data_IF_577741047443
#
_entry.id   IF_577741047443
#
_cell.length_a   1.000
_cell.length_b   1.000
_cell.length_c   1.000
_cell.angle_alpha   90.00
_cell.angle_beta   90.00
_cell.angle_gamma   90.00
#
_symmetry.space_group_name_H-M   'P 1'
#
loop_
_entity.id
_entity.type
_entity.pdbx_description
1 polymer ?
#
# COMPACT_ATOMS: atom_id res chain seq x y z
N UNK A 1 -20.91 0.69 37.37
CA UNK A 1 -20.70 0.72 38.83
C UNK A 1 -21.21 1.66 39.07
N UNK A 2 -22.49 1.10 39.86
CA UNK A 2 -23.15 2.01 41.11
C UNK A 2 -23.97 1.44 41.41
N UNK A 3 -24.08 1.14 43.14
CA UNK A 3 -24.73 0.10 43.87
C UNK A 3 -25.56 0.92 44.50
N UNK A 4 -26.59 0.12 45.46
CA UNK A 4 -27.17 0.31 46.72
C UNK A 4 -28.21 1.47 46.63
N UNK A 5 -29.85 1.02 47.15
CA UNK A 5 -30.01 0.96 48.44
C UNK A 5 -31.39 0.20 48.52
N UNK A 6 -31.44 -1.15 49.30
CA UNK A 6 -32.50 -1.27 49.91
C UNK A 6 -32.98 -1.00 51.30
N UNK A 7 -33.72 -0.49 51.32
CA UNK A 7 -34.54 -0.73 52.66
C UNK A 7 -35.54 -1.30 53.20
N UNK A 8 -35.00 -2.66 53.84
CA UNK A 8 -35.91 -3.22 54.38
C UNK A 8 -36.52 -2.65 56.05
N UNK A 9 -37.82 -2.38 56.07
CA UNK A 9 -38.41 -1.90 57.10
C UNK A 9 -39.25 -3.37 57.99
N UNK A 10 -38.57 -3.63 58.77
CA UNK A 10 -39.60 -5.00 59.66
C UNK A 10 -40.09 -4.18 61.05
N UNK A 11 -41.21 -4.75 61.32
CA UNK A 11 -41.81 -4.93 63.06
C UNK A 11 -42.65 -3.80 63.37
N UNK A 12 -43.91 -3.88 63.18
CA UNK A 12 -44.35 -4.35 65.08
C UNK A 12 -45.56 -5.30 64.75
N UNK A 13 -45.71 -6.01 65.67
CA UNK A 13 -46.74 -6.82 66.13
C UNK A 13 -47.17 -6.59 67.75
N UNK A 14 -48.42 -6.10 67.66
CA UNK A 14 -49.40 -5.95 68.47
C UNK A 14 -50.14 -6.94 68.52
N UNK A 15 -50.30 -7.77 69.69
CA UNK A 15 -51.38 -8.82 69.81
C UNK A 15 -52.91 -7.76 70.66
N UNK A 16 -54.41 -7.65 70.38
CA UNK A 16 -55.15 -7.52 71.14
C UNK A 16 -55.82 -8.23 70.45
N UNK A 17 -56.55 -8.54 72.26
CA UNK A 17 -57.92 -9.51 72.19
C UNK A 17 -58.82 -10.05 71.11
N UNK A 18 -59.32 -10.65 70.52
CA UNK A 18 -60.54 -10.90 69.59
C UNK A 18 -61.54 -11.36 70.55
N UNK A 19 -62.34 -9.64 69.96
CA UNK A 19 -63.87 -9.34 70.66
C UNK A 19 -64.15 -9.72 68.52
N UNK A 20 -65.20 -10.60 68.33
CA UNK A 20 -65.44 -10.88 66.72
C UNK A 20 -65.91 -9.40 66.32
N UNK A 21 -64.81 -8.90 65.73
CA UNK A 21 -65.18 -7.85 64.77
C UNK A 21 -65.99 -8.19 63.64
N UNK A 22 -67.53 -8.40 63.95
CA UNK A 22 -68.42 -8.85 62.56
C UNK A 22 -68.04 -7.03 62.11
N UNK A 23 -67.63 -7.68 60.12
CA UNK A 23 -67.30 -6.43 59.78
C UNK A 23 -68.20 -5.30 59.31
N UNK A 24 -68.76 -4.64 60.01
CA UNK A 24 -69.77 -3.66 60.25
C UNK A 24 -69.03 -2.36 59.67
N UNK A 25 -68.95 -2.75 57.93
CA UNK A 25 -67.99 -1.82 56.43
C UNK A 25 -67.81 -2.74 56.01
N UNK A 26 -67.88 -1.56 54.49
CA UNK A 26 -68.62 -2.07 52.90
C UNK A 26 -67.17 -2.67 52.95
N UNK A 27 -66.95 -4.11 53.07
CA UNK A 27 -65.47 -4.59 52.70
C UNK A 27 -65.44 -4.93 50.89
N UNK A 28 -66.99 -5.35 51.00
CA UNK A 28 -66.96 -5.68 49.12
C UNK A 28 -66.85 -4.01 48.41
N UNK A 29 -67.12 -3.01 48.58
CA UNK A 29 -66.80 -1.56 47.76
C UNK A 29 -64.95 -1.33 48.34
N UNK A 30 -64.65 -1.75 49.15
CA UNK A 30 -62.90 -1.39 49.33
C UNK A 30 -62.66 -3.20 48.33
N UNK A 31 -63.28 -3.94 48.24
CA UNK A 31 -62.44 -5.27 47.12
C UNK A 31 -62.50 -4.73 45.69
N UNK A 32 -63.49 -3.91 45.34
CA UNK A 32 -64.24 -3.88 44.49
C UNK A 32 -62.92 -2.55 43.77
N UNK A 33 -63.26 -1.26 45.16
CA UNK A 33 -62.20 -0.25 44.71
C UNK A 33 -59.78 -0.54 44.45
N UNK A 34 -60.07 -1.91 45.54
CA UNK A 34 -58.75 -2.58 44.98
C UNK A 34 -58.56 -2.83 43.93
N UNK A 35 -59.68 -3.58 43.08
CA UNK A 35 -59.63 -4.44 42.25
C UNK A 35 -59.15 -3.14 40.82
N UNK A 36 -60.27 -2.18 40.84
CA UNK A 36 -60.26 -0.87 40.14
C UNK A 36 -59.13 -0.07 39.97
N UNK A 37 -58.57 -0.40 41.54
CA UNK A 37 -57.23 0.44 41.29
C UNK A 37 -55.96 -0.54 40.87
N UNK A 38 -55.36 -1.62 41.11
CA UNK A 38 -55.24 -2.93 40.09
C UNK A 38 -55.17 -2.55 39.24
N UNK A 39 -56.41 -2.99 38.37
CA UNK A 39 -56.91 -2.53 37.28
C UNK A 39 -55.94 -1.28 36.09
N UNK A 40 -56.20 -0.15 36.62
CA UNK A 40 -55.55 0.90 36.41
C UNK A 40 -54.59 0.81 36.22
N UNK A 41 -53.54 0.42 37.34
CA UNK A 41 -51.83 0.47 37.37
C UNK A 41 -50.90 -0.59 36.11
N UNK A 42 -52.25 -1.78 36.21
CA UNK A 42 -51.64 -1.93 35.05
C UNK A 42 -51.92 -1.70 33.66
N UNK A 43 -52.48 -0.97 33.45
CA UNK A 43 -52.94 0.05 32.25
C UNK A 43 -51.79 1.36 32.10
N UNK A 44 -51.80 1.68 33.59
CA UNK A 44 -50.86 2.94 33.31
C UNK A 44 -49.08 1.74 33.29
N UNK A 45 -48.99 0.80 33.58
CA UNK A 45 -47.11 0.07 33.41
C UNK A 45 -47.88 -0.44 32.13
N UNK A 46 -48.74 -1.25 31.23
CA UNK A 46 -48.16 -1.74 30.02
C UNK A 46 -48.13 -0.38 29.22
N UNK A 47 -49.04 1.00 29.07
CA UNK A 47 -48.73 2.20 28.58
C UNK A 47 -47.17 2.84 28.82
N UNK A 48 -46.71 2.79 29.79
CA UNK A 48 -45.19 2.70 30.03
C UNK A 48 -44.20 2.14 29.71
N UNK A 49 -44.52 0.93 29.61
CA UNK A 49 -43.80 -0.33 29.16
C UNK A 49 -43.62 0.12 27.27
N UNK A 50 -45.03 0.58 26.90
CA UNK A 50 -44.76 0.78 25.25
C UNK A 50 -44.44 2.09 24.51
N UNK A 51 -44.07 2.97 25.90
CA UNK A 51 -43.53 5.00 25.41
C UNK A 51 -41.96 4.12 25.59
N UNK A 52 -41.30 3.43 26.21
CA UNK A 52 -40.25 2.80 26.32
C UNK A 52 -39.86 2.28 25.35
N UNK A 53 -41.03 1.28 24.64
CA UNK A 53 -39.66 0.54 23.39
C UNK A 53 -39.94 1.23 22.34
N UNK A 54 -41.13 2.40 22.24
CA UNK A 54 -41.26 3.35 21.26
C UNK A 54 -39.73 4.53 21.39
N UNK A 55 -39.61 4.68 22.50
CA UNK A 55 -38.30 5.42 22.46
C UNK A 55 -37.00 4.75 21.99
N UNK A 56 -36.59 3.36 22.23
CA UNK A 56 -35.84 2.69 22.41
C UNK A 56 -36.04 2.44 20.41
N UNK A 57 -37.03 2.29 20.27
CA UNK A 57 -37.06 2.24 18.40
C UNK A 57 -36.63 3.39 17.83
N UNK A 58 -36.96 4.35 18.31
CA UNK A 58 -36.12 6.04 17.91
C UNK A 58 -34.65 5.66 17.64
N UNK A 59 -34.42 5.77 18.74
CA UNK A 59 -33.16 5.69 19.41
C UNK A 59 -32.15 4.73 17.99
N UNK A 60 -32.80 3.70 17.78
CA UNK A 60 -31.81 3.11 16.98
C UNK A 60 -32.40 3.25 15.66
N UNK A 61 -33.41 3.88 15.58
CA UNK A 61 -33.40 4.27 13.94
C UNK A 61 -32.39 5.35 13.52
N UNK A 62 -32.70 6.71 14.63
CA UNK A 62 -31.71 7.42 14.75
C UNK A 62 -30.22 6.95 14.36
N UNK A 63 -29.92 6.04 14.86
CA UNK A 63 -28.76 5.47 14.83
C UNK A 63 -27.47 4.49 13.60
N UNK A 64 -28.97 3.79 13.34
CA UNK A 64 -29.13 3.41 11.65
C UNK A 64 -28.95 4.74 10.78
N UNK A 65 -29.76 5.67 10.85
CA UNK A 65 -29.86 6.86 9.60
C UNK A 65 -28.06 7.20 10.11
N UNK A 66 -27.91 7.96 11.29
CA UNK A 66 -26.42 8.23 10.88
C UNK A 66 -25.65 7.00 10.42
N UNK A 67 -25.65 5.64 10.37
CA UNK A 67 -24.71 4.67 9.95
C UNK A 67 -24.93 5.12 7.86
N UNK A 68 -26.08 5.22 7.73
CA UNK A 68 -26.36 5.21 6.64
C UNK A 68 -25.60 6.45 5.58
N UNK A 69 -25.90 7.49 6.56
CA UNK A 69 -25.14 8.97 6.33
C UNK A 69 -23.73 8.55 6.00
N UNK A 70 -23.13 8.35 7.22
CA UNK A 70 -21.35 7.84 7.25
C UNK A 70 -21.28 6.21 6.10
N UNK A 71 -21.67 5.86 5.58
CA UNK A 71 -21.73 4.96 4.50
C UNK A 71 -21.68 5.86 3.35
N UNK A 72 -22.49 6.71 3.48
CA UNK A 72 -22.58 7.25 1.75
C UNK A 72 -21.68 7.98 1.54
N UNK A 73 -21.35 9.37 3.00
CA UNK A 73 -20.10 10.03 2.73
C UNK A 73 -19.04 9.03 2.49
N UNK A 74 -18.40 8.27 3.19
CA UNK A 74 -17.68 7.34 2.23
C UNK A 74 -17.63 6.69 1.20
N UNK A 75 -18.71 6.09 0.41
CA UNK A 75 -18.90 5.99 -0.85
C UNK A 75 -18.68 7.01 -1.99
N UNK A 76 -18.82 8.07 -1.52
CA UNK A 76 -19.10 9.13 -2.42
C UNK A 76 -17.47 9.93 -2.44
N UNK A 77 -16.33 9.81 -1.43
CA UNK A 77 -14.94 9.73 -1.24
C UNK A 77 -14.64 8.54 -1.54
N UNK A 78 -14.93 7.82 -1.55
CA UNK A 78 -14.65 6.23 -2.36
C UNK A 78 -14.77 6.54 -4.17
N UNK A 79 -15.78 6.85 -4.71
CA UNK A 79 -16.02 6.90 -6.25
C UNK A 79 -15.46 8.22 -6.77
N UNK A 80 -14.79 9.26 -5.68
CA UNK A 80 -13.48 9.96 -6.45
C UNK A 80 -12.41 9.44 -6.68
N UNK A 81 -12.02 8.42 -5.92
CA UNK A 81 -10.82 7.19 -5.92
C UNK A 81 -10.46 6.79 -7.40
N UNK A 82 -11.56 6.28 -8.16
CA UNK A 82 -11.47 5.65 -9.60
C UNK A 82 -11.02 6.90 -10.37
N UNK A 83 -11.89 7.95 -10.23
CA UNK A 83 -11.74 8.66 -11.21
C UNK A 83 -10.33 9.22 -11.51
N UNK A 84 -9.55 9.67 -10.08
CA UNK A 84 -8.41 10.04 -9.57
C UNK A 84 -7.56 8.79 -10.69
N UNK A 85 -7.75 8.09 -10.31
CA UNK A 85 -6.73 6.58 -10.96
C UNK A 85 -6.91 6.89 -12.50
N UNK A 86 -8.12 6.29 -12.93
CA UNK A 86 -8.06 6.53 -14.38
C UNK A 86 -7.76 7.82 -14.85
N UNK A 87 -8.07 9.34 -14.43
CA UNK A 87 -6.81 10.36 -14.79
C UNK A 87 -5.39 10.03 -14.67
N UNK A 88 -5.48 9.34 -13.58
CA UNK A 88 -3.81 9.23 -13.77
C UNK A 88 -2.87 8.29 -14.77
N UNK A 89 -3.91 6.93 -15.32
CA UNK A 89 -3.68 6.23 -16.00
C UNK A 89 -3.56 7.14 -17.31
N UNK A 90 -5.33 7.66 -17.51
CA UNK A 90 -4.99 7.97 -19.55
C UNK A 90 -3.76 9.34 -19.29
N UNK A 91 -3.26 9.63 -18.49
CA UNK A 91 -1.87 10.86 -18.60
C UNK A 91 -0.79 10.27 -18.64
N UNK A 92 -0.49 8.86 -18.07
CA UNK A 92 0.60 7.95 -18.66
C UNK A 92 0.76 7.34 -19.68
N UNK A 93 -0.99 6.98 -20.22
CA UNK A 93 -1.18 6.35 -21.66
C UNK A 93 -0.80 7.54 -22.32
N UNK A 94 -0.71 8.87 -22.63
CA UNK A 94 -0.94 9.79 -23.31
C UNK A 94 0.66 10.04 -23.15
N UNK A 95 1.46 9.83 -22.21
CA UNK A 95 2.97 10.15 -22.42
C UNK A 95 3.51 9.12 -22.76
N UNK A 96 2.99 7.90 -22.53
CA UNK A 96 3.56 6.31 -23.53
C UNK A 96 3.53 6.86 -24.77
N UNK A 97 2.61 7.05 -25.46
CA UNK A 97 2.34 7.36 -26.52
C UNK A 97 3.43 8.37 -27.34
N UNK A 98 3.10 9.54 -26.35
CA UNK A 98 4.51 10.77 -26.99
C UNK A 98 5.77 10.27 -27.04
N UNK A 99 6.34 9.57 -26.15
CA UNK A 99 7.60 8.54 -26.19
C UNK A 99 7.92 7.86 -27.51
N UNK A 100 6.68 7.03 -27.63
CA UNK A 100 6.98 6.31 -28.79
C UNK A 100 6.90 7.28 -30.12
N UNK A 101 5.95 8.62 -30.12
CA UNK A 101 5.65 9.07 -31.62
C UNK A 101 7.37 9.79 -31.23
N UNK A 102 7.89 10.15 -30.10
CA UNK A 102 9.53 10.81 -30.20
C UNK A 102 10.71 9.90 -30.73
N UNK A 103 10.78 8.40 -30.24
CA UNK A 103 11.51 7.65 -30.55
C UNK A 103 11.18 7.23 -32.28
N UNK A 104 10.25 7.17 -32.89
CA UNK A 104 9.83 7.14 -34.28
C UNK A 104 10.65 8.29 -34.95
N UNK A 105 10.45 9.48 -34.12
CA UNK A 105 11.12 10.76 -35.02
C UNK A 105 12.84 10.73 -34.82
N UNK A 106 13.09 9.82 -33.76
CA UNK A 106 14.41 10.05 -33.56
C UNK A 106 15.37 9.29 -34.49
N UNK A 107 14.57 7.57 -34.59
CA UNK A 107 15.05 6.62 -35.66
C UNK A 107 15.20 6.73 -37.03
N UNK A 108 14.17 8.11 -37.55
CA UNK A 108 13.94 8.51 -38.81
C UNK A 108 15.10 9.23 -38.86
N UNK A 109 15.43 10.73 -38.02
CA UNK A 109 16.39 11.41 -38.09
C UNK A 109 18.05 11.00 -37.89
N UNK A 110 17.74 9.88 -36.90
CA UNK A 110 19.27 8.94 -37.25
C UNK A 110 19.25 7.97 -38.41
N UNK A 111 18.47 7.31 -38.91
CA UNK A 111 18.91 7.10 -40.89
C UNK A 111 19.33 8.22 -41.27
N UNK A 112 18.44 9.28 -41.34
CA UNK A 112 18.91 10.47 -42.43
C UNK A 112 20.18 10.90 -42.27
N UNK A 113 20.87 10.95 -40.83
CA UNK A 113 21.75 11.92 -40.21
C UNK A 113 22.70 10.47 -40.91
N UNK A 114 22.87 9.48 -40.77
CA UNK A 114 23.58 8.10 -41.41
C UNK A 114 23.46 8.09 -42.29
N UNK A 115 22.73 8.04 -43.26
CA UNK A 115 22.91 8.71 -44.78
C UNK A 115 23.85 9.51 -45.23
N UNK A 116 23.39 11.15 -44.75
CA UNK A 116 24.29 12.32 -44.84
C UNK A 116 26.20 11.96 -44.42
N UNK A 117 26.25 10.86 -43.18
CA UNK A 117 27.13 10.99 -42.89
C UNK A 117 28.07 9.82 -43.88
N UNK A 118 27.26 8.86 -44.49
CA UNK A 118 27.96 8.13 -45.31
C UNK A 118 28.28 8.88 -46.43
N UNK A 119 27.16 9.38 -47.25
CA UNK A 119 27.40 10.69 -48.01
C UNK A 119 28.71 11.41 -47.78
N UNK A 120 29.27 12.38 -47.06
CA UNK A 120 29.74 13.05 -46.89
C UNK A 120 31.69 12.32 -46.66
N UNK A 121 31.74 10.88 -46.35
CA UNK A 121 32.82 9.91 -46.37
C UNK A 121 32.98 9.67 -47.48
N UNK A 122 32.28 9.59 -48.89
CA UNK A 122 32.30 9.08 -49.72
C UNK A 122 32.82 10.21 -51.08
N UNK A 123 32.61 12.10 -50.48
CA UNK A 123 32.93 12.93 -50.72
C UNK A 123 34.84 12.79 -50.26
N UNK A 124 35.84 12.87 -50.82
CA UNK A 124 36.92 12.85 -51.05
C UNK A 124 37.44 14.20 -50.92
N UNK A 125 37.97 15.06 -50.01
CA UNK A 125 38.38 16.43 -50.09
C UNK A 125 37.88 17.92 -48.87
N UNK A 126 36.82 17.66 -48.22
CA UNK A 126 36.46 18.42 -47.27
C UNK A 126 36.08 18.31 -45.90
N UNK A 127 36.77 18.08 -45.51
CA UNK A 127 37.42 17.58 -43.96
C UNK A 127 38.26 18.80 -42.93
N UNK A 128 37.28 19.54 -43.03
CA UNK A 128 37.90 20.88 -42.23
C UNK A 128 37.78 20.95 -41.17
N UNK A 129 39.04 21.22 -40.45
CA UNK A 129 38.82 20.89 -38.89
C UNK A 129 38.47 21.45 -38.13
N UNK A 130 38.42 22.79 -38.13
CA UNK A 130 38.26 24.15 -38.01
C UNK A 130 36.64 23.90 -37.72
N UNK A 131 35.84 23.56 -38.44
CA UNK A 131 33.96 23.06 -38.49
C UNK A 131 33.97 21.94 -37.25
N UNK A 132 34.55 21.41 -36.93
CA UNK A 132 34.41 20.03 -36.29
C UNK A 132 34.73 20.37 -34.36
N UNK A 133 35.58 21.59 -34.48
CA UNK A 133 35.75 21.78 -32.89
C UNK A 133 34.83 22.30 -32.01
N UNK A 134 33.53 23.42 -32.93
CA UNK A 134 32.54 23.77 -32.30
C UNK A 134 31.95 23.07 -31.94
N UNK A 135 31.31 21.76 -32.57
CA UNK A 135 30.22 21.07 -32.16
C UNK A 135 30.98 20.32 -31.49
N UNK A 136 31.69 19.72 -31.38
CA UNK A 136 32.29 18.63 -29.93
C UNK A 136 32.88 19.34 -29.04
N UNK A 137 32.90 20.59 -29.06
CA UNK A 137 32.61 21.43 -27.51
C UNK A 137 31.28 21.54 -27.06
N UNK A 138 30.27 21.82 -28.00
CA UNK A 138 28.85 21.92 -27.86
C UNK A 138 28.32 20.32 -26.86
N UNK A 139 28.81 19.74 -27.99
CA UNK A 139 28.28 18.00 -27.13
C UNK A 139 28.91 17.86 -26.32
N UNK A 140 30.39 18.16 -25.75
CA UNK A 140 31.00 17.99 -24.66
C UNK A 140 30.11 19.27 -23.25
N UNK A 141 29.74 20.29 -23.69
CA UNK A 141 28.72 21.06 -22.71
C UNK A 141 27.83 20.25 -22.04
N UNK A 142 26.73 19.91 -23.26
CA UNK A 142 25.34 19.22 -23.40
C UNK A 142 25.93 17.92 -22.55
N UNK A 143 26.63 17.34 -22.97
CA UNK A 143 26.75 15.90 -21.73
C UNK A 143 27.11 16.13 -20.49
N UNK A 144 28.27 17.19 -20.53
CA UNK A 144 28.39 17.93 -18.82
C UNK A 144 26.98 18.31 -18.11
N UNK A 145 26.32 19.22 -18.83
CA UNK A 145 24.59 19.54 -18.50
C UNK A 145 23.54 18.43 -18.08
N UNK A 146 24.03 17.39 -18.81
CA UNK A 146 22.89 16.47 -18.61
C UNK A 146 23.45 15.63 -17.29
N UNK A 147 25.12 15.57 -17.27
CA UNK A 147 25.40 14.99 -16.18
C UNK A 147 25.15 15.48 -14.83
N UNK A 148 25.04 16.35 -14.57
CA UNK A 148 24.61 17.99 -13.76
C UNK A 148 23.10 17.12 -13.28
N UNK A 149 22.60 17.68 -14.21
CA UNK A 149 20.68 17.01 -14.19
C UNK A 149 20.35 15.76 -13.50
N UNK A 150 21.30 15.10 -13.98
CA UNK A 150 21.02 13.64 -13.33
C UNK A 150 21.23 13.63 -12.19
N UNK A 151 22.46 14.24 -11.65
CA UNK A 151 22.60 14.26 -10.11
C UNK A 151 21.81 14.95 -9.23
N UNK A 152 21.02 16.48 -9.95
CA UNK A 152 20.21 17.47 -8.91
C UNK A 152 18.52 15.97 -8.83
N UNK A 153 18.62 15.50 -10.21
CA UNK A 153 17.28 14.93 -9.51
C UNK A 153 17.61 13.37 -8.96
N UNK A 154 19.02 12.71 -8.93
CA UNK A 154 19.07 11.57 -8.00
C UNK A 154 19.31 11.74 -6.45
N UNK A 155 19.48 12.88 -6.20
CA UNK A 155 19.82 13.76 -5.08
C UNK A 155 18.44 14.34 -4.29
N UNK A 156 17.95 15.13 -5.36
CA UNK A 156 17.02 15.53 -4.63
C UNK A 156 15.26 14.63 -4.41
N UNK A 157 14.96 15.17 -5.70
CA UNK A 157 13.45 14.83 -5.81
C UNK A 157 13.09 13.19 -5.41
N UNK A 158 14.46 12.45 -6.38
CA UNK A 158 14.37 11.01 -6.45
C UNK A 158 14.24 9.86 -4.49
N UNK A 159 15.48 11.00 -4.20
CA UNK A 159 15.95 10.49 -3.11
C UNK A 159 15.07 10.82 -1.89
N UNK A 160 13.90 11.88 -1.42
CA UNK A 160 12.89 12.21 -0.87
C UNK A 160 11.50 11.40 -1.93
N UNK A 161 11.06 11.22 -2.98
CA UNK A 161 10.30 10.49 -3.39
C UNK A 161 10.37 8.81 -2.68
N UNK A 162 11.58 8.34 -2.71
CA UNK A 162 11.89 7.15 -2.17
C UNK A 162 11.65 6.49 -0.73
N UNK A 163 12.13 8.03 -0.11
CA UNK A 163 11.85 7.90 1.59
C UNK A 163 10.31 7.97 2.09
N UNK A 164 9.53 8.53 1.06
CA UNK A 164 8.38 8.56 1.17
C UNK A 164 7.49 6.90 1.01
N UNK A 165 8.53 6.09 -0.58
CA UNK A 165 7.63 4.97 -0.22
C UNK A 165 8.21 3.87 0.50
N UNK A 166 9.17 3.91 0.68
CA UNK A 166 9.99 3.40 2.16
C UNK A 166 8.89 3.34 3.20
N UNK A 167 8.84 4.56 3.72
CA UNK A 167 7.98 4.82 4.55
C UNK A 167 6.06 4.21 4.70
N UNK A 168 5.46 4.75 3.65
CA UNK A 168 4.53 4.17 3.51
C UNK A 168 4.49 2.40 3.05
N UNK A 169 5.66 1.28 2.88
CA UNK A 169 5.87 0.63 2.93
C UNK A 169 5.84 -0.16 4.10
N UNK A 170 6.39 0.47 5.09
CA UNK A 170 6.41 0.27 6.57
C UNK A 170 5.24 0.29 7.58
N UNK A 171 4.44 1.45 7.58
CA UNK A 171 3.09 1.77 7.17
C UNK A 171 2.15 0.68 7.20
N UNK A 172 2.30 0.13 5.99
CA UNK A 172 1.56 -1.04 5.27
C UNK A 172 2.10 -2.87 5.46
N UNK A 173 3.09 -2.78 6.25
CA UNK A 173 3.95 -3.97 7.05
C UNK A 173 4.60 -4.70 5.74
N UNK A 174 4.94 -4.12 4.95
CA UNK A 174 5.71 -4.46 3.57
C UNK A 174 7.09 -4.44 3.56
N UNK A 175 7.61 -5.62 3.16
CA UNK A 175 9.41 -5.58 3.22
C UNK A 175 9.72 -4.24 2.47
N UNK A 176 11.00 -3.73 3.18
CA UNK A 176 11.89 -2.63 2.13
C UNK A 176 12.29 -3.25 0.79
N UNK A 177 12.57 -2.65 -0.41
CA UNK A 177 12.36 -2.82 -1.81
C UNK A 177 13.69 -3.46 -2.24
N UNK A 178 14.07 -4.16 -2.46
CA UNK A 178 15.33 -4.45 -2.67
C UNK A 178 16.36 -3.49 -3.74
N UNK A 179 17.24 -3.61 -3.39
CA UNK A 179 18.15 -2.12 -3.70
C UNK A 179 18.46 -2.51 -5.14
N UNK A 180 18.15 -1.02 -6.03
CA UNK A 180 18.58 -1.00 -7.42
C UNK A 180 19.09 -1.78 -7.78
N UNK A 181 20.76 -1.85 -7.16
CA UNK A 181 21.55 -2.44 -7.68
C UNK A 181 21.80 -4.64 -7.74
N UNK A 182 21.06 -4.31 -6.74
CA UNK A 182 20.78 -5.97 -6.79
C UNK A 182 19.62 -6.56 -7.71
N UNK A 183 18.77 -5.60 -7.77
CA UNK A 183 17.48 -6.02 -9.01
C UNK A 183 18.61 -5.80 -10.40
N UNK A 184 19.56 -5.25 -10.62
CA UNK A 184 20.22 -4.59 -12.15
C UNK A 184 20.93 -6.26 -12.11
N UNK A 185 21.43 -6.84 -11.02
CA UNK A 185 22.51 -7.86 -10.52
C UNK A 185 21.92 -8.73 -11.05
N UNK A 186 20.34 -9.28 -9.98
CA UNK A 186 19.82 -10.20 -10.76
C UNK A 186 18.95 -10.71 -12.21
N UNK A 187 18.87 -9.48 -12.46
CA UNK A 187 18.63 -9.03 -14.16
C UNK A 187 19.73 -9.85 -14.70
N UNK A 188 20.83 -8.90 -14.76
CA UNK A 188 22.59 -9.36 -15.50
C UNK A 188 22.43 -10.53 -15.59
N UNK A 189 22.30 -11.45 -14.27
CA UNK A 189 22.64 -12.66 -14.33
C UNK A 189 21.34 -13.37 -14.83
N UNK A 190 19.89 -13.55 -14.64
CA UNK A 190 18.73 -14.00 -15.44
C UNK A 190 19.52 -13.50 -17.02
N UNK A 191 19.71 -12.15 -17.75
CA UNK A 191 20.40 -12.19 -18.91
C UNK A 191 21.48 -13.40 -19.17
N UNK A 192 22.30 -13.62 -18.23
CA UNK A 192 23.25 -14.56 -18.91
C UNK A 192 22.93 -16.03 -19.03
N UNK A 193 21.76 -15.97 -17.81
CA UNK A 193 21.15 -17.72 -18.21
C UNK A 193 20.43 -17.88 -19.21
N UNK A 194 19.47 -16.74 -19.72
CA UNK A 194 19.07 -16.64 -21.14
C UNK A 194 19.70 -17.04 -21.97
N UNK A 195 21.10 -16.85 -22.23
CA UNK A 195 21.72 -16.76 -23.37
C UNK A 195 22.75 -17.57 -23.17
N UNK A 196 22.79 -18.41 -22.08
CA UNK A 196 23.05 -19.65 -21.90
C UNK A 196 22.57 -21.15 -22.40
N UNK A 197 21.33 -21.06 -21.75
CA UNK A 197 19.56 -21.53 -22.28
C UNK A 197 19.69 -21.38 -24.00
N UNK A 198 19.79 -20.22 -24.66
CA UNK A 198 19.63 -20.11 -26.04
C UNK A 198 20.79 -20.36 -26.46
N UNK A 199 22.08 -20.39 -26.00
CA UNK A 199 23.39 -21.19 -26.72
C UNK A 199 23.28 -22.71 -26.72
N UNK A 200 22.61 -23.01 -25.84
CA UNK A 200 22.19 -25.02 -25.31
C UNK A 200 21.04 -25.24 -26.48
N UNK A 201 19.84 -24.00 -26.57
CA UNK A 201 18.78 -24.34 -27.24
C UNK A 201 19.65 -24.77 -28.67
N UNK A 202 20.46 -23.64 -29.14
CA UNK A 202 21.09 -23.60 -30.84
C UNK A 202 22.51 -24.46 -30.75
N UNK A 203 22.68 -25.15 -30.00
CA UNK A 203 23.74 -26.28 -29.74
C UNK A 203 23.13 -27.60 -29.53
N UNK A 204 21.99 -27.67 -29.39
CA UNK A 204 21.16 -29.09 -29.38
C UNK A 204 21.67 -30.19 -30.43
N UNK A 205 21.18 -31.10 -31.20
CA UNK A 205 21.61 -31.46 -32.20
C UNK A 205 19.87 -31.70 -32.80
N UNK A 206 19.73 -30.90 -33.64
CA UNK A 206 18.60 -31.14 -34.12
C UNK A 206 17.88 -32.86 -34.92
N UNK A 207 17.38 -33.51 -34.08
CA UNK A 207 16.96 -34.80 -34.12
C UNK A 207 15.66 -34.72 -35.25
N UNK A 208 15.37 -34.69 -35.79
CA UNK A 208 14.69 -34.71 -37.54
C UNK A 208 13.07 -35.10 -36.58
N UNK A 209 12.09 -34.20 -36.82
CA UNK A 209 10.78 -34.94 -36.94
C UNK A 209 10.53 -35.43 -37.96
N UNK A 210 10.27 -37.00 -37.41
CA UNK A 210 8.94 -37.65 -38.38
C UNK A 210 7.79 -37.69 -37.80
N UNK A 211 7.01 -37.13 -38.45
CA UNK A 211 5.38 -37.86 -38.57
C UNK A 211 5.71 -39.23 -39.66
N UNK A 212 4.52 -40.48 -39.13
CA UNK A 212 3.27 -40.57 -38.72
C UNK A 212 2.93 -41.66 -38.71
N UNK A 213 2.10 -42.64 -38.01
CA UNK A 213 1.65 -43.10 -36.55
C UNK A 213 1.36 -45.02 -36.80
N UNK A 214 0.86 -44.88 -35.28
CA UNK A 214 0.54 -46.48 -35.04
C UNK A 214 0.09 -46.65 -33.46
N UNK A 215 -0.93 -47.01 -33.31
CA UNK A 215 -1.47 -47.17 -32.23
C UNK A 215 -1.30 -49.09 -31.50
N UNK A 216 -0.68 -48.42 -30.33
CA UNK A 216 -0.61 -49.88 -29.65
C UNK A 216 -0.38 -49.79 -28.25
N UNK A 217 -1.36 -49.95 -27.66
CA UNK A 217 -1.36 -50.81 -26.38
C UNK A 217 -0.36 -50.79 -25.86
N UNK A 218 -0.31 -50.93 -24.82
CA UNK A 218 0.44 -51.59 -23.65
C UNK A 218 1.84 -51.20 -22.50
N UNK A 219 1.02 -50.96 -21.46
CA UNK A 219 1.58 -51.13 -19.75
C UNK A 219 2.09 -52.29 -19.09
N UNK A 220 2.73 -52.72 -18.79
CA UNK A 220 3.78 -51.99 -17.01
C UNK A 220 5.16 -52.55 -17.12
N UNK A 221 5.83 -51.45 -16.20
CA UNK A 221 6.89 -51.99 -15.18
C UNK A 221 8.07 -52.37 -15.93
N UNK A 222 9.27 -51.64 -14.55
CA UNK A 222 10.70 -52.13 -14.68
C UNK A 222 11.72 -51.25 -13.53
N UNK A 223 11.62 -51.87 -13.01
CA UNK A 223 12.59 -51.22 -11.39
C UNK A 223 14.56 -51.28 -11.48
N UNK A 224 15.12 -50.02 -11.05
CA UNK A 224 16.28 -49.97 -10.46
C UNK A 224 16.84 -51.08 -10.86
N UNK A 225 18.51 -51.03 -10.96
CA UNK A 225 19.50 -50.22 -10.15
C UNK A 225 21.23 -49.98 -10.71
N UNK A 226 21.84 -48.77 -9.85
CA UNK A 226 23.23 -48.85 -9.90
C UNK A 226 24.14 -48.06 -10.44
N UNK A 227 24.65 -47.50 -10.17
CA UNK A 227 25.45 -46.35 -10.57
C UNK A 227 25.95 -45.50 -9.03
N UNK A 228 26.17 -45.42 -8.27
CA UNK A 228 26.75 -44.35 -7.35
C UNK A 228 28.55 -44.71 -7.48
N UNK A 229 29.37 -43.60 -8.08
CA UNK A 229 30.85 -43.49 -7.87
C UNK A 229 31.03 -42.66 -6.03
N UNK A 230 31.35 -43.06 -5.31
CA UNK A 230 31.81 -42.18 -4.03
C UNK A 230 33.41 -41.53 -4.92
N UNK A 231 33.18 -40.66 -4.58
CA UNK A 231 34.24 -39.65 -3.95
C UNK A 231 34.93 -38.78 -4.76
N UNK A 232 35.81 -37.35 -4.38
CA UNK A 232 37.06 -36.84 -4.34
C UNK A 232 36.47 -35.03 -4.29
N UNK A 233 36.52 -34.82 -2.36
CA UNK A 233 37.51 -34.32 -2.35
C UNK A 233 38.22 -33.98 -3.39
N UNK A 234 38.53 -32.07 -2.70
CA UNK A 234 39.45 -31.47 -2.80
C UNK A 234 39.17 -29.75 -2.00
N UNK A 235 40.24 -29.03 -1.34
CA UNK A 235 39.66 -28.40 0.12
C UNK A 235 39.48 -27.43 -0.21
N UNK A 236 39.36 -26.58 0.93
CA UNK A 236 39.65 -24.80 1.41
C UNK A 236 40.98 -24.08 0.94
N UNK A 237 41.04 -23.17 0.48
CA UNK A 237 42.04 -22.22 0.68
C UNK A 237 41.43 -20.93 1.15
N UNK A 238 42.25 -20.99 2.35
CA UNK A 238 42.19 -19.99 3.40
C UNK A 238 43.26 -18.62 3.57
N UNK A 239 43.10 -17.41 4.04
CA UNK A 239 43.77 -16.27 4.60
C UNK A 239 44.22 -15.36 4.16
N UNK A 240 44.07 -14.11 4.38
CA UNK A 240 45.09 -13.08 4.66
C UNK A 240 44.04 -11.29 4.58
N UNK A 241 43.49 -11.06 5.53
CA UNK A 241 44.22 -10.57 6.39
C UNK A 241 45.06 -9.08 6.02
N UNK A 242 44.85 -7.89 6.14
CA UNK A 242 44.51 -6.96 7.44
C UNK A 242 43.94 -5.60 6.77
N UNK A 243 43.13 -5.18 7.39
CA UNK A 243 44.01 -3.92 8.51
C UNK A 243 42.42 -3.10 8.88
N UNK A 244 42.80 -3.19 10.24
CA UNK A 244 41.77 -2.42 11.14
C UNK A 244 42.33 -0.49 11.49
N UNK A 245 41.59 0.44 11.36
CA UNK A 245 41.27 1.41 12.40
C UNK A 245 39.96 2.11 12.80
N UNK A 246 39.82 2.01 13.45
CA UNK A 246 39.83 3.12 14.36
C UNK A 246 39.49 4.64 14.64
N UNK A 247 38.87 4.92 14.91
CA UNK A 247 38.52 6.10 15.67
C UNK A 247 38.29 7.30 14.94
N UNK A 248 37.26 8.28 14.83
CA UNK A 248 36.91 9.32 15.99
C UNK A 248 35.43 9.97 15.70
N UNK A 249 34.59 10.07 16.95
CA UNK A 249 33.86 11.19 17.14
C UNK A 249 33.83 12.69 16.87
N UNK A 250 33.24 12.83 16.62
CA UNK A 250 33.32 14.63 17.28
C UNK A 250 31.37 14.69 17.19
N UNK A 251 31.47 14.80 18.63
CA UNK A 251 30.12 15.72 19.51
C UNK A 251 30.33 17.06 19.84
N UNK A 252 30.03 18.06 18.98
CA UNK A 252 30.14 19.55 19.67
C UNK A 252 29.24 20.53 19.37
N UNK A 253 27.62 20.49 19.93
CA UNK A 253 27.65 21.57 20.60
C UNK A 253 26.77 23.09 19.92
N UNK A 254 25.51 23.64 20.35
CA UNK A 254 25.61 24.71 19.90
C UNK A 254 25.00 25.41 18.42
N UNK A 255 23.60 26.07 18.13
CA UNK A 255 22.92 26.98 19.20
C UNK A 255 21.61 27.12 18.81
N UNK A 256 20.74 27.38 19.57
CA UNK A 256 19.74 28.08 19.54
C UNK A 256 19.58 28.98 18.66
N UNK A 257 18.42 29.87 17.73
CA UNK A 257 18.04 30.57 17.22
C UNK A 257 16.70 30.40 17.40
N UNK A 258 15.71 30.83 17.95
CA UNK A 258 14.36 31.92 18.34
C UNK A 258 14.66 32.96 17.48
N UNK A 259 13.04 32.79 16.91
CA UNK A 259 12.64 33.52 15.85
C UNK A 259 11.37 34.12 15.54
N UNK A 260 11.13 34.89 17.19
CA UNK A 260 10.20 35.10 17.08
C UNK A 260 10.10 36.92 16.36
N UNK A 261 9.15 36.93 15.10
CA UNK A 261 8.67 38.04 14.55
C UNK A 261 6.80 38.20 14.60
N UNK A 262 6.39 38.67 15.81
CA UNK A 262 4.97 39.26 15.44
C UNK A 262 4.93 40.58 14.77
N UNK A 263 3.84 40.61 14.76
CA UNK A 263 3.18 42.52 15.06
C UNK A 263 3.44 43.59 14.09
N UNK A 264 2.53 43.92 13.11
CA UNK A 264 1.58 45.05 13.07
C UNK A 264 1.31 45.36 11.47
N UNK A 265 0.13 45.26 11.56
CA UNK A 265 -0.90 46.49 11.93
C UNK A 265 -1.00 47.63 10.86
N UNK A 266 -1.65 46.92 11.03
CA UNK A 266 -2.14 48.21 9.43
C UNK A 266 -3.51 48.43 9.74
N UNK A 267 -4.21 49.69 9.38
CA UNK A 267 -5.55 50.77 9.46
C UNK A 267 -5.71 50.78 8.32
N UNK A 268 -6.67 50.78 7.49
CA UNK A 268 -7.35 51.86 6.44
C UNK A 268 -8.93 51.37 5.99
N UNK A 269 -9.68 52.87 6.81
CA UNK A 269 -10.43 53.04 5.89
C UNK A 269 -11.77 52.10 5.58
#
# INVERSE_FOLDING_TARGET
MSAAAASSSSSNGTQQQQTPLVAQGDWIKNLVHLAKTAELKKHALTLQLQTAHILSAHASLDQKNKQIQDLKEQKNSADRTPSRLESERLRLLNCLREVNEDRDKADLLEVTLNKESVLSRLRPGTFDPWLTYPMFRRARSRCSQLQATIQVITDGEYATAKADVDRLRQELGQPPMPSLQATIEEKSQQYLKDLRLQAEAMNAPAKRPAEDPGPSEGQPTGKRPRGRPKGSKTKPKVNGTTTAQKTTTPQSTSASASGAAGSSGEHAA
#
